data_IF_255412137729
#
_entry.id   IF_255412137729
#
_cell.length_a   1.000
_cell.length_b   1.000
_cell.length_c   1.000
_cell.angle_alpha   90.00
_cell.angle_beta   90.00
_cell.angle_gamma   90.00
#
_symmetry.space_group_name_H-M   'P 1'
#
loop_
_entity.id
_entity.type
_entity.pdbx_description
1 polymer ?
#
# COMPACT_ATOMS: atom_id res chain seq x y z
N UNK A 1 7.33 20.74 2.37
CA UNK A 1 7.85 19.52 2.19
C UNK A 1 6.69 18.39 2.20
N UNK A 2 5.96 18.37 1.02
CA UNK A 2 4.93 17.15 1.03
C UNK A 2 5.64 15.51 1.13
N UNK A 3 5.14 15.17 2.41
CA UNK A 3 5.74 13.67 2.40
C UNK A 3 4.61 13.10 2.38
N UNK A 4 5.32 11.59 1.84
CA UNK A 4 4.57 10.71 1.17
C UNK A 4 3.47 10.38 1.91
N UNK A 5 2.18 9.90 1.37
CA UNK A 5 1.13 9.78 1.88
C UNK A 5 0.78 8.08 2.57
N UNK A 6 0.67 7.33 3.75
CA UNK A 6 0.72 5.62 3.43
C UNK A 6 -0.70 5.35 4.03
N UNK A 7 -0.87 4.08 3.27
CA UNK A 7 -2.41 3.75 3.82
C UNK A 7 -1.92 2.39 3.71
N UNK A 8 -2.75 2.02 4.75
CA UNK A 8 -2.37 0.14 4.86
C UNK A 8 -4.12 0.08 4.55
N UNK A 9 -3.87 -1.25 3.73
CA UNK A 9 -5.03 -1.84 2.81
C UNK A 9 -4.96 -3.11 3.12
N UNK A 10 -6.34 -3.39 3.85
CA UNK A 10 -6.37 -4.95 4.40
C UNK A 10 -7.86 -5.63 3.34
N UNK A 11 -7.53 -6.18 3.19
CA UNK A 11 -9.07 -7.24 2.24
C UNK A 11 -8.69 -8.56 2.64
N UNK A 12 -10.01 -9.59 2.09
CA UNK A 12 -10.05 -10.64 2.00
C UNK A 12 -9.64 -11.34 1.48
N UNK A 13 -8.44 -11.82 1.35
CA UNK A 13 -7.58 -12.64 0.51
C UNK A 13 -8.22 -13.79 -0.94
N UNK A 14 -9.31 -14.75 0.11
CA UNK A 14 -10.40 -15.50 -0.58
C UNK A 14 -11.08 -14.82 -1.29
N UNK A 15 -11.27 -13.38 -1.94
CA UNK A 15 -12.06 -12.38 -2.39
C UNK A 15 -11.29 -11.73 -3.76
N UNK A 16 -10.20 -11.21 -3.00
CA UNK A 16 -9.12 -10.38 -4.00
C UNK A 16 -7.96 -10.89 -3.46
N UNK A 17 -7.51 -10.49 -4.77
CA UNK A 17 -5.99 -11.48 -4.74
C UNK A 17 -4.97 -10.37 -4.42
N UNK A 18 -3.78 -10.61 -3.99
CA UNK A 18 -3.09 -10.25 -3.93
C UNK A 18 -2.24 -8.84 -4.78
N UNK A 19 -2.09 -9.51 -5.96
CA UNK A 19 -1.67 -9.50 -6.93
C UNK A 19 -2.67 -7.89 -7.68
N UNK A 20 -4.00 -8.80 -7.45
CA UNK A 20 -5.28 -7.54 -7.93
C UNK A 20 -5.38 -6.54 -7.41
N UNK A 21 -4.95 -6.50 -5.86
CA UNK A 21 -5.15 -5.56 -5.17
C UNK A 21 -4.14 -4.56 -5.34
N UNK A 22 -2.39 -5.04 -5.72
CA UNK A 22 -1.22 -4.46 -5.76
C UNK A 22 -1.22 -3.77 -7.22
N UNK A 23 -1.62 -4.09 -8.07
CA UNK A 23 -1.50 -3.55 -9.46
C UNK A 23 -2.70 -2.31 -9.35
N UNK A 24 -4.05 -2.42 -9.16
CA UNK A 24 -5.23 -1.70 -8.92
C UNK A 24 -4.48 0.12 -7.68
N UNK A 25 -3.03 -0.49 -6.93
CA UNK A 25 -3.00 0.70 -6.23
C UNK A 25 -1.51 1.40 -6.86
N UNK A 26 -1.36 1.11 -8.36
CA UNK A 26 0.03 1.07 -8.54
C UNK A 26 -0.79 2.42 -9.68
N UNK A 27 -0.81 4.20 -9.21
CA UNK A 27 -1.24 4.98 -9.43
C UNK A 27 -0.44 6.07 -9.81
N UNK A 28 0.82 6.34 -9.33
CA UNK A 28 2.16 6.94 -9.81
C UNK A 28 3.50 5.82 -9.88
N UNK A 29 4.23 6.33 -11.02
CA UNK A 29 5.45 5.12 -11.20
C UNK A 29 6.12 5.25 -9.67
N UNK A 30 6.21 5.97 -9.29
CA UNK A 30 7.23 6.51 -7.95
C UNK A 30 6.30 5.52 -6.54
N UNK A 31 5.00 4.99 -6.92
CA UNK A 31 4.60 4.19 -5.27
C UNK A 31 5.46 3.60 -4.85
N UNK A 32 5.51 2.84 -4.06
CA UNK A 32 5.63 1.58 -2.78
C UNK A 32 5.39 1.02 -2.38
N UNK A 33 4.89 -0.24 -2.40
CA UNK A 33 4.25 -0.99 -1.30
C UNK A 33 4.73 -1.89 -1.08
N UNK A 34 4.21 -2.40 -0.02
CA UNK A 34 5.14 -3.95 0.97
C UNK A 34 3.56 -4.96 1.62
N UNK A 35 3.81 -5.74 1.11
CA UNK A 35 3.49 -7.00 1.37
C UNK A 35 3.51 -7.37 2.66
N UNK A 36 2.90 -7.16 4.05
CA UNK A 36 2.15 -7.43 5.19
C UNK A 36 2.01 -9.00 5.15
N UNK A 37 1.09 -9.40 4.65
CA UNK A 37 0.56 -10.79 4.80
C UNK A 37 -0.30 -11.03 3.47
N UNK A 38 -0.47 -12.08 2.98
CA UNK A 38 -1.79 -12.05 2.15
C UNK A 38 -2.76 -11.42 1.93
N UNK A 39 -3.22 -10.68 2.88
CA UNK A 39 -4.96 -10.23 3.30
C UNK A 39 -4.91 -8.21 3.23
N UNK A 40 -3.37 -8.29 3.71
CA UNK A 40 -2.86 -6.79 3.60
C UNK A 40 -1.55 -6.12 2.87
N UNK A 41 -1.77 -5.11 2.16
CA UNK A 41 -0.88 -3.94 1.65
C UNK A 41 -0.25 -2.36 1.98
N UNK A 42 0.58 -2.29 2.34
CA UNK A 42 0.99 -0.66 2.61
C UNK A 42 0.82 -0.33 1.24
N UNK A 43 0.92 0.91 1.18
CA UNK A 43 1.18 1.39 0.04
C UNK A 43 1.34 3.30 0.27
N UNK A 44 2.74 3.35 -0.08
CA UNK A 44 3.45 5.05 -0.05
C UNK A 44 3.54 5.81 -1.25
N UNK A 45 2.26 6.69 -1.20
CA UNK A 45 2.53 7.48 -2.49
C UNK A 45 2.61 8.87 -2.09
N UNK A 46 3.33 9.25 -3.04
CA UNK A 46 3.42 11.16 -3.20
C UNK A 46 2.28 11.88 -3.81
N UNK A 47 1.48 11.27 -4.76
CA UNK A 47 0.30 11.87 -5.75
C UNK A 47 -1.23 11.60 -5.18
N UNK A 48 -1.25 10.08 -4.32
CA UNK A 48 -2.50 10.00 -4.48
C UNK A 48 -3.03 9.89 -2.73
N UNK A 49 -4.20 10.46 -2.99
CA UNK A 49 -4.98 10.31 -1.76
C UNK A 49 -5.73 9.19 -1.76
N UNK A 50 -6.36 9.49 -0.54
CA UNK A 50 -7.14 7.76 -0.27
C UNK A 50 -8.42 7.79 -1.09
N UNK A 51 -8.99 8.81 -1.82
CA UNK A 51 -9.79 9.12 -2.35
C UNK A 51 -9.77 7.93 -4.11
N UNK A 52 -8.59 8.23 -4.36
CA UNK A 52 -7.90 7.97 -5.54
C UNK A 52 -7.36 6.57 -5.79
N UNK A 53 -6.62 5.91 -4.61
CA UNK A 53 -6.54 4.54 -4.20
C UNK A 53 -7.90 3.75 -4.15
N UNK A 54 -9.17 4.60 -3.21
CA UNK A 54 -10.20 3.69 -3.41
C UNK A 54 -10.80 3.88 -4.81
N UNK A 55 -11.00 4.63 -5.17
CA UNK A 55 -11.27 4.72 -6.77
C UNK A 55 -11.00 3.97 -7.66
N UNK A 56 -9.51 3.68 -7.51
CA UNK A 56 -9.22 2.48 -8.42
C UNK A 56 -8.70 1.14 -7.99
N UNK A 57 -9.29 0.45 -6.38
CA UNK A 57 -9.45 -0.71 -6.40
C UNK A 57 -10.99 -0.96 -6.50
N UNK A 58 -11.81 -0.16 -6.74
CA UNK A 58 -12.84 -0.11 -7.15
C UNK A 58 -13.40 0.02 -8.50
N UNK A 59 -12.36 0.28 -9.50
CA UNK A 59 -12.11 0.44 -11.31
C UNK A 59 -12.18 -1.36 -11.68
N UNK A 60 -10.80 -2.24 -10.38
CA UNK A 60 -10.56 -3.54 -10.88
C UNK A 60 -11.57 -3.90 -10.22
N UNK A 61 -12.93 -4.01 -9.85
CA UNK A 61 -13.59 -4.50 -9.16
C UNK A 61 -13.56 -5.47 -7.83
N UNK A 62 -12.87 -4.77 -7.20
CA UNK A 62 -12.44 -5.01 -6.08
C UNK A 62 -13.41 -4.18 -5.12
N UNK A 63 -13.75 -5.40 -3.86
CA UNK A 63 -14.31 -5.09 -2.79
C UNK A 63 -14.01 -5.24 -1.39
N UNK A 64 -14.54 -5.03 -0.35
CA UNK A 64 -14.56 -5.84 0.97
C UNK A 64 -13.03 -5.45 1.61
N UNK A 65 -12.30 -4.34 1.16
CA UNK A 65 -11.57 -4.15 1.95
C UNK A 65 -11.67 -2.16 2.76
N UNK A 66 -10.93 -2.48 3.52
CA UNK A 66 -10.35 -1.37 4.62
C UNK A 66 -8.97 -0.55 4.40
N UNK A 67 -8.90 0.65 3.98
CA UNK A 67 -7.80 1.60 3.60
C UNK A 67 -8.05 2.41 5.20
N UNK A 68 -7.22 1.86 5.79
CA UNK A 68 -6.53 3.15 7.03
C UNK A 68 -5.28 3.90 6.84
N UNK A 69 -5.53 5.68 6.94
CA UNK A 69 -4.49 6.07 6.82
C UNK A 69 -3.46 5.82 7.59
N UNK A 70 -2.35 5.61 7.56
CA UNK A 70 -1.05 5.47 8.51
C UNK A 70 -0.06 6.48 8.93
N UNK A 71 -0.23 6.90 10.07
CA UNK A 71 1.09 7.96 10.29
C UNK A 71 2.28 7.51 11.00
N UNK A 72 2.81 7.04 9.95
CA UNK A 72 4.15 6.69 10.40
C UNK A 72 5.08 7.70 10.03
N UNK A 73 5.78 8.54 10.81
CA UNK A 73 6.98 9.24 10.61
C UNK A 73 8.27 8.34 10.37
N UNK A 74 9.12 7.40 10.90
CA UNK A 74 9.75 6.22 10.41
C UNK A 74 9.74 5.54 9.25
N UNK A 75 8.00 5.26 8.73
CA UNK A 75 8.07 4.58 7.35
C UNK A 75 8.42 5.46 6.16
N UNK A 76 8.66 6.65 5.86
CA UNK A 76 8.66 7.69 4.86
C UNK A 76 10.72 6.99 5.08
N UNK A 77 11.54 6.64 6.08
CA UNK A 77 12.62 6.20 6.15
C UNK A 77 12.52 4.22 5.79
N UNK A 78 11.41 3.52 6.23
CA UNK A 78 11.35 2.61 6.14
C UNK A 78 10.95 1.99 4.65
N UNK A 79 10.62 3.13 3.96
CA UNK A 79 10.24 3.02 2.31
C UNK A 79 11.25 3.40 1.54
N UNK A 80 12.23 3.80 2.43
CA UNK A 80 13.53 4.07 1.18
C UNK A 80 14.16 2.84 1.12
N UNK A 81 15.10 2.98 0.33
CA UNK A 81 15.82 1.72 -0.75
C UNK A 81 16.47 0.86 0.38
N UNK A 82 17.08 1.49 1.48
CA UNK A 82 17.97 0.79 2.41
C UNK A 82 17.45 -0.11 3.42
N UNK A 83 16.13 0.56 3.54
CA UNK A 83 15.41 0.24 5.01
C UNK A 83 14.26 -1.01 4.48
N UNK A 84 13.84 -1.35 3.06
CA UNK A 84 13.39 -1.80 2.43
C UNK A 84 14.00 -3.31 2.68
N UNK A 85 15.21 -3.77 2.13
CA UNK A 85 15.82 -4.77 3.06
C UNK A 85 16.12 -4.86 3.77
N UNK A 86 16.33 -4.23 4.91
CA UNK A 86 16.01 -4.40 6.71
C UNK A 86 14.62 -5.03 6.65
N UNK A 87 13.57 -4.40 6.45
CA UNK A 87 12.30 -5.07 7.00
C UNK A 87 12.05 -6.42 6.07
N UNK A 88 12.34 -6.62 4.95
CA UNK A 88 12.27 -7.97 4.17
C UNK A 88 12.98 -8.89 5.08
N UNK A 89 14.42 -8.90 5.33
CA UNK A 89 15.23 -9.40 6.18
C UNK A 89 14.28 -9.89 7.61
N UNK A 90 13.97 -9.19 8.16
CA UNK A 90 13.40 -9.55 9.81
C UNK A 90 11.94 -9.64 9.98
N UNK A 91 11.03 -9.77 9.28
CA UNK A 91 9.41 -9.63 9.28
C UNK A 91 9.30 -10.68 8.36
N UNK A 92 9.94 -11.52 7.99
CA UNK A 92 10.30 -12.86 7.23
C UNK A 92 11.19 -13.80 7.55
#
# INVERSE_FOLDING_TARGET
MSGRKNYLISFDPTVNKWESVKNSVILHPSDRFIKIFEGAIIVSSYTSSKEDVLKSLLSHSLTQFLITPVSIPPLDGATNEYNWDYLKKNMF
#
